data_IF_280423214409
#
_entry.id   IF_280423214409
#
_cell.length_a   1.000
_cell.length_b   1.000
_cell.length_c   1.000
_cell.angle_alpha   90.00
_cell.angle_beta   90.00
_cell.angle_gamma   90.00
#
_symmetry.space_group_name_H-M   'P 1'
#
loop_
_entity.id
_entity.type
_entity.pdbx_description
1 polymer ?
#
# COMPACT_ATOMS: atom_id res chain seq x y z
N UNK A 1 -3.06 6.00 -23.94
CA UNK A 1 -3.10 6.69 -22.97
C UNK A 1 -4.42 6.10 -21.97
N UNK A 2 -3.40 6.47 -20.62
CA UNK A 2 -4.35 5.39 -19.47
C UNK A 2 -4.72 6.39 -18.33
N UNK A 3 -6.51 6.77 -18.31
CA UNK A 3 -6.13 7.99 -17.21
C UNK A 3 -6.02 7.20 -16.16
N UNK A 4 -5.13 7.14 -15.46
CA UNK A 4 -5.56 7.12 -14.23
C UNK A 4 -5.33 8.30 -12.79
N UNK A 5 -6.07 8.35 -11.98
CA UNK A 5 -5.75 9.37 -10.78
C UNK A 5 -5.20 8.64 -9.46
N UNK A 6 -4.85 9.05 -8.79
CA UNK A 6 -4.29 9.00 -7.78
C UNK A 6 -4.87 9.86 -6.83
N UNK A 7 -6.08 9.32 -5.60
CA UNK A 7 -6.56 10.04 -4.65
C UNK A 7 -6.89 9.36 -3.65
N UNK A 8 -7.32 9.96 -2.04
CA UNK A 8 -7.75 9.55 -1.28
C UNK A 8 -8.61 8.68 -1.20
N UNK A 9 -8.32 7.70 -0.05
CA UNK A 9 -9.47 7.14 0.15
C UNK A 9 -11.19 7.80 0.83
N UNK A 10 -12.04 7.23 -0.40
CA UNK A 10 -13.15 7.88 0.02
C UNK A 10 -14.36 6.66 0.73
N UNK A 11 -15.21 6.59 1.86
CA UNK A 11 -16.17 5.90 2.13
C UNK A 11 -16.96 4.80 1.05
N UNK A 12 -16.79 5.68 -0.08
CA UNK A 12 -17.24 4.46 -1.03
C UNK A 12 -16.44 3.62 -2.29
N UNK A 13 -14.75 4.07 -1.74
CA UNK A 13 -13.83 2.78 -1.56
C UNK A 13 -14.23 1.52 -1.18
N UNK A 14 -14.89 1.83 -0.04
CA UNK A 14 -14.84 0.50 0.80
C UNK A 14 -14.70 -1.09 0.05
N UNK A 15 -15.32 -1.01 -0.72
CA UNK A 15 -15.82 -2.77 -1.34
C UNK A 15 -14.61 -2.50 -2.13
N UNK A 16 -14.28 -1.74 -2.50
CA UNK A 16 -12.82 -2.31 -3.21
C UNK A 16 -11.85 -2.16 -2.88
N UNK A 17 -11.62 -1.55 -1.88
CA UNK A 17 -10.36 -2.01 -1.06
C UNK A 17 -10.30 -3.43 -0.46
N UNK A 18 -11.69 -4.00 0.01
CA UNK A 18 -11.86 -5.02 0.36
C UNK A 18 -11.44 -6.00 -0.59
N UNK A 19 -11.85 -6.07 -1.69
CA UNK A 19 -11.66 -6.58 -3.14
C UNK A 19 -9.86 -6.86 -3.57
N UNK A 20 -9.75 -5.77 -3.55
CA UNK A 20 -8.31 -5.81 -4.00
C UNK A 20 -7.49 -6.60 -2.77
N UNK A 21 -7.60 -6.17 -2.04
CA UNK A 21 -6.58 -6.68 -0.84
C UNK A 21 -6.93 -8.04 -0.88
N UNK A 22 -8.15 -8.67 -0.59
CA UNK A 22 -8.77 -10.13 -0.52
C UNK A 22 -8.19 -10.94 -1.70
N UNK A 23 -8.35 -10.08 -3.40
CA UNK A 23 -7.96 -10.81 -4.51
C UNK A 23 -5.99 -10.76 -4.43
N UNK A 24 -5.22 -9.83 -3.50
CA UNK A 24 -3.69 -10.24 -4.21
C UNK A 24 -3.47 -11.11 -2.51
N UNK A 25 -4.15 -11.38 -2.02
CA UNK A 25 -3.44 -12.51 -0.65
C UNK A 25 -4.11 -14.05 -1.56
N UNK A 26 -5.14 -14.00 -2.04
CA UNK A 26 -5.22 -14.95 -2.73
C UNK A 26 -4.22 -15.65 -3.58
N UNK A 27 -4.01 -14.35 -4.82
CA UNK A 27 -3.12 -14.49 -5.85
C UNK A 27 -1.85 -14.98 -5.46
N UNK A 28 -1.53 -14.87 -4.61
CA UNK A 28 0.10 -14.72 -3.46
C UNK A 28 0.35 -16.13 -3.05
N UNK A 29 -1.08 -16.81 -2.98
CA UNK A 29 -1.31 -18.12 -2.15
C UNK A 29 -0.90 -18.00 -0.99
N UNK A 30 -1.23 -17.06 0.05
CA UNK A 30 -1.19 -15.91 0.92
C UNK A 30 -2.47 -16.45 2.23
N UNK A 31 -2.40 -17.18 2.90
CA UNK A 31 -3.64 -16.96 4.26
C UNK A 31 -3.67 -15.57 4.28
N UNK A 32 -5.46 -15.36 4.85
CA UNK A 32 -5.84 -14.16 5.42
C UNK A 32 -5.50 -14.45 6.98
N UNK A 33 -4.97 -13.46 7.87
CA UNK A 33 -4.52 -13.48 9.02
C UNK A 33 -5.39 -12.31 9.81
N UNK A 34 -5.58 -12.89 10.88
CA UNK A 34 -6.50 -11.59 11.59
C UNK A 34 -6.07 -10.36 11.76
N UNK A 35 -5.01 -10.07 11.29
CA UNK A 35 -4.50 -8.55 11.38
C UNK A 35 -4.83 -8.10 10.17
N UNK A 36 -4.27 -9.15 8.62
CA UNK A 36 -5.28 -8.58 7.28
C UNK A 36 -6.98 -8.51 7.78
N UNK A 37 -7.52 -8.96 8.44
CA UNK A 37 -8.50 -9.29 8.57
C UNK A 37 -9.66 -7.76 8.89
N UNK A 38 -8.66 -7.40 10.16
CA UNK A 38 -8.98 -5.98 10.72
C UNK A 38 -8.65 -4.79 9.78
N UNK A 39 -7.68 -4.68 8.96
CA UNK A 39 -7.25 -3.67 8.23
C UNK A 39 -8.51 -3.74 7.03
N UNK A 40 -8.95 -4.84 5.90
CA UNK A 40 -9.48 -5.04 5.04
C UNK A 40 -11.01 -4.57 5.01
N UNK A 41 -11.10 -5.23 6.65
CA UNK A 41 -12.85 -4.63 6.67
C UNK A 41 -13.01 -3.24 7.38
N UNK A 42 -12.07 -2.67 8.22
CA UNK A 42 -12.18 -1.34 8.84
C UNK A 42 -10.97 -0.75 8.45
N UNK A 43 -10.77 -0.22 7.33
CA UNK A 43 -9.54 0.67 6.73
C UNK A 43 -9.73 2.28 7.81
N UNK A 44 -11.12 2.42 8.10
CA UNK A 44 -11.43 3.62 8.62
C UNK A 44 -10.92 3.63 9.99
N UNK A 45 -11.25 2.86 11.08
CA UNK A 45 -10.20 2.12 12.28
C UNK A 45 -9.44 2.35 12.11
N UNK A 46 -8.71 1.27 11.28
CA UNK A 46 -7.81 0.60 11.87
C UNK A 46 -7.17 1.73 10.95
N UNK A 47 -6.53 2.50 10.16
CA UNK A 47 -5.97 3.33 9.47
C UNK A 47 -5.83 4.41 9.30
N UNK A 48 -7.13 4.78 9.05
CA UNK A 48 -7.52 6.28 9.36
C UNK A 48 -7.47 6.80 10.27
N UNK A 49 -8.41 6.58 11.15
CA UNK A 49 -8.21 7.18 12.58
C UNK A 49 -7.39 7.08 13.33
N UNK A 50 -6.29 6.17 13.31
CA UNK A 50 -4.88 6.37 14.17
C UNK A 50 -4.05 7.47 13.94
N UNK A 51 -4.90 8.06 12.60
CA UNK A 51 -3.46 9.20 11.83
C UNK A 51 -3.18 8.62 10.73
N UNK A 52 -3.32 7.20 10.35
CA UNK A 52 -2.70 7.27 8.59
C UNK A 52 -3.53 8.00 7.80
N UNK A 53 -2.75 7.04 6.32
CA UNK A 53 -3.77 7.87 4.84
C UNK A 53 -3.91 6.43 4.53
N UNK A 54 -4.47 6.48 3.31
CA UNK A 54 -4.82 5.36 2.13
C UNK A 54 -4.77 5.99 0.55
N UNK A 55 -4.55 5.80 0.16
CA UNK A 55 -4.70 6.01 -1.56
C UNK A 55 -4.77 4.99 -2.09
N UNK A 56 -6.00 5.83 -3.35
CA UNK A 56 -6.98 4.58 -4.27
C UNK A 56 -6.28 5.09 -5.80
N UNK A 57 -6.07 4.27 -6.46
CA UNK A 57 -5.45 4.42 -8.22
C UNK A 57 -7.41 4.37 -8.92
N UNK A 58 -7.34 5.33 -9.17
CA UNK A 58 -8.79 5.31 -10.35
C UNK A 58 -8.51 5.11 -11.63
N UNK A 59 -9.17 4.47 -12.36
CA UNK A 59 -8.81 4.53 -13.96
C UNK A 59 -10.63 4.59 -14.43
N UNK A 60 -10.54 5.83 -15.45
CA UNK A 60 -11.79 5.55 -16.12
C UNK A 60 -12.01 4.90 -17.04
N UNK A 61 -12.90 4.18 -17.49
CA UNK A 61 -13.37 3.52 -18.17
C UNK A 61 -13.95 4.40 -19.91
N UNK A 62 -14.19 3.34 -20.91
CA UNK A 62 -14.89 4.04 -22.12
C UNK A 62 -15.62 4.74 -21.78
N UNK A 63 -16.66 4.70 -21.03
CA UNK A 63 -18.19 4.80 -20.79
C UNK A 63 -17.63 5.97 -19.96
N UNK A 64 -16.92 6.24 -19.58
CA UNK A 64 -16.34 7.81 -18.17
C UNK A 64 -16.63 7.01 -16.76
N UNK A 65 -16.81 5.74 -16.29
CA UNK A 65 -16.92 5.42 -15.24
C UNK A 65 -15.82 4.83 -14.50
N UNK A 66 -15.24 5.11 -13.39
CA UNK A 66 -14.05 5.10 -12.62
C UNK A 66 -14.15 4.01 -12.09
N UNK A 67 -13.27 3.04 -11.91
CA UNK A 67 -12.95 2.26 -11.30
C UNK A 67 -11.83 2.18 -10.66
N UNK A 68 -11.85 0.87 -9.24
CA UNK A 68 -10.95 0.95 -8.31
C UNK A 68 -9.37 -0.40 -9.41
N UNK A 69 -8.27 0.24 -9.49
CA UNK A 69 -7.66 -0.46 -10.16
C UNK A 69 -6.28 -0.83 -8.86
N UNK A 70 -6.19 -0.04 -7.92
CA UNK A 70 -5.01 0.01 -6.78
C UNK A 70 -5.33 0.74 -5.34
N UNK A 71 -4.33 0.44 -4.76
CA UNK A 71 -4.35 1.20 -3.33
C UNK A 71 -2.79 0.98 -2.49
N UNK A 72 -2.96 1.87 -1.35
CA UNK A 72 -1.65 2.02 -0.87
C UNK A 72 -2.16 2.89 0.69
N UNK A 73 -1.84 2.19 1.71
CA UNK A 73 -1.97 2.94 2.91
C UNK A 73 -0.68 2.99 3.57
N UNK A 74 -0.87 4.11 4.31
CA UNK A 74 0.34 4.55 5.41
C UNK A 74 -0.40 4.53 6.61
N UNK A 75 0.14 3.35 7.30
CA UNK A 75 -0.20 3.60 9.01
C UNK A 75 0.93 4.11 9.70
N UNK A 76 0.10 5.06 10.45
CA UNK A 76 0.94 6.01 11.07
C UNK A 76 2.01 5.01 12.35
N UNK A 77 3.40 5.19 12.51
CA UNK A 77 4.09 5.00 13.62
C UNK A 77 4.71 5.59 14.70
N UNK A 78 4.56 4.96 15.74
CA UNK A 78 5.25 5.58 17.37
C UNK A 78 6.28 6.89 16.80
N UNK A 79 7.13 6.35 16.18
CA UNK A 79 8.07 7.30 16.31
C UNK A 79 8.36 8.38 14.89
N UNK A 80 6.66 8.75 14.51
CA UNK A 80 5.84 10.21 13.57
C UNK A 80 6.37 9.33 11.83
N UNK A 81 7.12 8.02 12.05
CA UNK A 81 6.92 7.66 10.26
C UNK A 81 5.98 6.95 10.05
N UNK A 82 5.83 6.39 8.90
CA UNK A 82 4.69 5.38 8.56
C UNK A 82 4.81 4.56 7.51
N UNK A 83 4.40 3.53 7.88
CA UNK A 83 4.44 2.17 7.36
C UNK A 83 3.63 2.26 5.93
N UNK A 84 4.20 1.73 5.10
CA UNK A 84 3.99 1.70 3.79
C UNK A 84 2.99 -0.05 3.90
N UNK A 85 1.48 -0.02 3.40
CA UNK A 85 1.06 -1.45 3.76
C UNK A 85 -0.18 -1.50 2.85
N UNK A 86 0.16 -2.64 2.52
CA UNK A 86 -1.37 -2.83 1.36
C UNK A 86 -1.40 -2.45 0.40
N UNK A 87 0.27 -2.40 -0.19
CA UNK A 87 -0.06 -1.80 -1.91
C UNK A 87 -0.08 -2.38 -2.49
N UNK A 88 -1.20 -2.77 -3.37
CA UNK A 88 -2.00 -3.59 -4.93
C UNK A 88 -1.88 -3.13 -5.57
N UNK A 89 -2.07 -3.82 -6.96
CA UNK A 89 -2.49 -3.53 -8.12
C UNK A 89 -3.09 -4.47 -8.95
N UNK A 90 -4.36 -3.87 -9.53
CA UNK A 90 -5.58 -5.13 -10.03
C UNK A 90 -4.54 -5.97 -11.14
N UNK A 91 -4.65 -7.39 -11.40
CA UNK A 91 -3.94 -7.91 -12.61
C UNK A 91 -4.12 -7.03 -14.20
N UNK A 92 -5.18 -6.64 -14.13
CA UNK A 92 -5.43 -5.91 -15.81
C UNK A 92 -4.58 -4.32 -15.91
N UNK A 93 -4.14 -3.77 -14.45
CA UNK A 93 -3.63 -2.06 -14.64
C UNK A 93 -2.02 -2.62 -14.30
N UNK A 94 -1.41 -3.65 -14.42
CA UNK A 94 0.25 -3.99 -13.70
C UNK A 94 0.70 -3.68 -15.46
N UNK A 95 1.65 -2.66 -15.15
CA UNK A 95 2.61 -2.66 -16.18
C UNK A 95 2.12 -0.90 -16.11
N UNK A 96 1.68 -0.73 -15.93
CA UNK A 96 1.16 1.01 -15.91
C UNK A 96 1.84 1.45 -15.18
N UNK A 97 3.24 1.29 -14.51
CA UNK A 97 4.14 2.33 -13.26
C UNK A 97 2.72 2.53 -11.90
N UNK A 98 2.12 1.99 -11.69
CA UNK A 98 0.75 2.66 -10.29
C UNK A 98 1.16 2.29 -9.16
N UNK A 99 2.01 1.20 -9.31
CA UNK A 99 3.07 0.69 -8.23
C UNK A 99 4.01 2.43 -7.11
N UNK A 100 4.76 2.51 -8.66
CA UNK A 100 5.37 3.55 -8.12
C UNK A 100 4.26 5.32 -8.31
N UNK A 101 3.69 5.21 -8.76
CA UNK A 101 2.66 6.58 -8.55
C UNK A 101 1.69 6.34 -6.93
N UNK A 102 1.83 5.28 -6.69
CA UNK A 102 1.41 5.37 -5.29
C UNK A 102 2.20 5.53 -4.13
N UNK A 103 3.55 4.37 -4.50
CA UNK A 103 4.59 4.72 -3.65
C UNK A 103 4.92 6.62 -3.63
N UNK A 104 4.62 7.43 -4.52
CA UNK A 104 5.15 8.41 -4.47
C UNK A 104 3.62 9.56 -4.45
N UNK A 105 3.00 9.29 -4.49
CA UNK A 105 2.02 9.90 -3.11
C UNK A 105 2.10 9.34 -1.66
N UNK A 106 2.07 8.27 -1.49
CA UNK A 106 3.04 8.25 -0.19
C UNK A 106 3.76 9.04 0.35
N UNK A 107 4.45 9.19 -0.65
CA UNK A 107 6.03 9.75 0.26
C UNK A 107 5.65 11.23 0.33
N UNK A 108 4.96 12.01 -1.16
CA UNK A 108 4.38 13.52 -0.64
C UNK A 108 3.77 13.68 0.26
N UNK A 109 2.86 12.76 1.09
CA UNK A 109 1.91 13.02 2.07
C UNK A 109 3.08 12.57 3.79
N UNK A 110 4.08 12.10 3.43
CA UNK A 110 4.67 11.39 4.82
C UNK A 110 5.55 13.07 5.02
N UNK A 111 5.82 13.51 3.54
CA UNK A 111 7.46 14.79 3.27
C UNK A 111 6.60 15.84 4.20
N UNK A 112 4.88 15.68 3.23
CA UNK A 112 3.88 17.16 4.12
C UNK A 112 4.30 16.61 5.79
N UNK A 113 3.70 15.79 5.81
CA UNK A 113 3.72 15.64 7.56
C UNK A 113 4.78 15.57 8.14
N UNK A 114 6.04 16.06 7.70
CA UNK A 114 7.17 15.94 8.46
C UNK A 114 7.72 14.72 9.02
N UNK A 115 7.57 13.26 8.41
CA UNK A 115 7.77 12.11 8.98
C UNK A 115 8.84 12.01 8.39
N UNK A 116 9.80 11.17 9.43
CA UNK A 116 11.46 10.94 9.53
C UNK A 116 11.55 9.80 8.37
N UNK A 117 10.23 8.96 8.21
CA UNK A 117 10.45 7.91 7.11
C UNK A 117 9.81 7.12 7.16
N UNK A 118 9.68 6.59 6.07
CA UNK A 118 8.95 5.47 5.44
C UNK A 118 9.27 4.00 5.62
N UNK A 119 8.50 3.10 6.26
CA UNK A 119 8.82 1.61 6.70
C UNK A 119 8.09 0.58 5.86
N UNK A 120 8.25 -0.64 5.70
CA UNK A 120 7.73 -1.40 5.53
C UNK A 120 7.81 -2.81 5.48
N UNK A 121 7.44 -3.88 5.77
CA UNK A 121 7.35 -5.31 5.98
C UNK A 121 6.41 -5.96 4.65
N UNK A 122 7.83 -6.91 4.37
CA UNK A 122 7.24 -7.83 2.77
C UNK A 122 7.97 -8.85 2.56
N UNK A 123 7.10 -9.89 1.49
CA UNK A 123 7.81 -11.13 1.50
C UNK A 123 9.35 -11.61 0.47
N UNK A 124 10.03 -12.04 0.61
CA UNK A 124 11.04 -11.84 -0.56
C UNK A 124 10.36 -12.95 -1.75
N UNK A 125 9.31 -13.82 -1.29
CA UNK A 125 8.25 -13.92 -2.72
C UNK A 125 8.04 -13.47 -3.66
N UNK A 126 8.10 -11.99 -3.13
CA UNK A 126 7.09 -11.01 -3.68
C UNK A 126 8.48 -10.35 -4.65
N UNK A 127 9.23 -10.71 -5.71
CA UNK A 127 10.15 -10.55 -5.93
C UNK A 127 10.08 -8.57 -6.86
N UNK A 128 8.97 -8.95 -7.51
CA UNK A 128 8.42 -7.09 -8.48
C UNK A 128 8.42 -6.20 -7.32
N UNK A 129 7.97 -6.74 -6.11
CA UNK A 129 7.76 -5.49 -5.20
C UNK A 129 8.79 -5.13 -4.40
N UNK A 130 9.83 -6.22 -4.24
CA UNK A 130 11.12 -5.66 -3.58
C UNK A 130 11.87 -5.13 -4.47
N UNK A 131 12.07 -5.18 -5.87
CA UNK A 131 12.87 -4.83 -6.75
C UNK A 131 12.08 -3.09 -6.93
N UNK A 132 10.84 -2.86 -6.96
CA UNK A 132 10.07 -1.35 -6.86
C UNK A 132 10.77 -0.65 -5.65
N UNK A 133 10.63 -1.14 -4.36
CA UNK A 133 11.09 -0.99 -3.41
C UNK A 133 12.54 -0.31 -3.32
N UNK A 134 13.15 -0.92 -3.34
CA UNK A 134 14.64 -0.37 -3.66
C UNK A 134 15.12 0.39 -4.96
N UNK A 135 14.19 0.19 -5.97
CA UNK A 135 14.58 0.83 -7.07
C UNK A 135 14.09 2.61 -6.51
N UNK A 136 12.91 2.89 -5.58
CA UNK A 136 12.25 3.50 -5.14
C UNK A 136 12.91 4.58 -4.09
N UNK A 137 14.44 3.93 -3.43
CA UNK A 137 14.90 4.18 -2.50
C UNK A 137 15.01 3.46 -1.05
N UNK A 138 14.08 2.62 -1.13
CA UNK A 138 13.99 1.71 0.19
C UNK A 138 15.41 0.96 0.15
N UNK A 139 15.51 0.75 1.43
CA UNK A 139 17.36 0.08 1.75
C UNK A 139 16.96 -1.44 3.17
N UNK A 140 17.45 -2.34 2.90
CA UNK A 140 17.08 -3.40 3.69
C UNK A 140 17.23 -3.72 5.23
N UNK A 141 17.03 -3.54 6.25
CA UNK A 141 16.68 -3.43 7.48
C UNK A 141 17.14 -4.79 8.05
N UNK A 142 17.65 -5.15 9.20
CA UNK A 142 17.92 -6.29 9.82
C UNK A 142 16.61 -7.00 10.59
N UNK A 143 16.35 -8.44 10.59
CA UNK A 143 14.94 -9.01 11.10
C UNK A 143 14.83 -8.50 12.16
N UNK A 144 13.81 -8.38 12.08
CA UNK A 144 12.63 -7.80 13.85
C UNK A 144 11.48 -8.58 13.41
N UNK A 145 10.77 -8.69 15.04
CA UNK A 145 8.98 -9.40 14.96
C UNK A 145 8.26 -8.59 13.88
N UNK A 146 7.52 -9.21 13.48
CA UNK A 146 6.14 -9.06 12.67
C UNK A 146 4.83 -9.56 12.95
N UNK A 147 3.83 -8.94 12.64
CA UNK A 147 2.49 -9.04 12.99
C UNK A 147 2.38 -10.29 12.47
N UNK A 148 3.13 -10.16 10.52
CA UNK A 148 2.22 -10.91 9.81
C UNK A 148 3.83 -12.38 9.67
N UNK A 149 2.77 -13.77 9.42
CA UNK A 149 3.80 -14.80 9.55
C UNK A 149 4.24 -14.89 8.23
N UNK A 150 4.12 -14.01 7.07
CA UNK A 150 4.64 -14.07 5.51
C UNK A 150 5.92 -13.02 5.33
N UNK A 151 5.98 -11.93 6.04
CA UNK A 151 7.05 -11.02 6.24
C UNK A 151 8.50 -11.72 6.59
N UNK A 152 9.30 -11.25 5.66
CA UNK A 152 10.75 -11.67 5.68
C UNK A 152 11.61 -10.41 5.86
N UNK A 153 11.25 -9.54 5.09
CA UNK A 153 12.02 -8.57 4.25
C UNK A 153 11.16 -7.46 5.29
N UNK A 154 11.96 -6.55 5.98
CA UNK A 154 12.05 -5.19 6.34
C UNK A 154 12.77 -3.88 5.67
N UNK A 155 11.97 -2.77 5.39
CA UNK A 155 12.86 -1.64 4.28
C UNK A 155 12.55 -0.56 4.99
N UNK A 156 13.09 0.57 4.68
CA UNK A 156 12.79 2.16 5.08
C UNK A 156 13.79 2.49 3.88
N UNK A 157 12.93 3.75 4.41
CA UNK A 157 13.34 4.96 3.19
C UNK A 157 13.35 6.19 4.59
N UNK A 158 14.77 6.65 4.57
CA UNK A 158 14.91 7.92 5.34
C UNK A 158 14.21 8.75 4.01
N UNK A 159 13.22 10.06 5.24
CA UNK A 159 13.06 11.18 4.56
C UNK A 159 13.70 12.40 5.01
N UNK A 160 14.31 12.65 5.89
CA UNK A 160 15.66 13.31 6.15
C UNK A 160 17.21 12.64 7.00
#
# INVERSE_FOLDING_TARGET
MTDVQIVPFRPDHAAAWAALNEAWLGEGGFAVEGKDRKVIDDPQGAILDPGGLIFMAERASPSGERGVVGCCALMAMDDGGYEVAKMTVSPAARGLGLGRRLLEACEAAARAAAAPRLYLETSSALKPAGALYRSFGFIDLPPRPSPYVRADVWMEKRLR
#
